data_IF_100523321224
#
_entry.id   IF_100523321224
#
_cell.length_a   1.000
_cell.length_b   1.000
_cell.length_c   1.000
_cell.angle_alpha   90.00
_cell.angle_beta   90.00
_cell.angle_gamma   90.00
#
_symmetry.space_group_name_H-M   'P 1'
#
loop_
_entity.id
_entity.type
_entity.pdbx_description
1 polymer ?
#
# COMPACT_ATOMS: atom_id res chain seq x y z
N UNK A 1 43.80 -12.72 -0.99
CA UNK A 1 42.72 -13.31 -0.22
C UNK A 1 41.21 -12.10 -0.95
N UNK A 2 40.23 -13.34 -1.48
CA UNK A 2 39.22 -12.57 -2.92
C UNK A 2 38.90 -11.28 -1.93
N UNK A 3 38.47 -10.51 -2.89
CA UNK A 3 37.68 -9.50 -3.14
C UNK A 3 36.30 -9.87 -3.81
N UNK A 4 34.83 -10.24 -2.98
CA UNK A 4 34.34 -10.65 -3.10
C UNK A 4 33.32 -9.80 -3.87
N UNK A 5 33.18 -9.47 -5.41
CA UNK A 5 32.62 -8.42 -5.96
C UNK A 5 31.50 -9.19 -6.39
N UNK A 6 30.04 -8.62 -5.71
CA UNK A 6 28.86 -9.15 -5.80
C UNK A 6 28.39 -8.58 -7.12
N UNK A 7 27.82 -8.95 -8.39
CA UNK A 7 27.18 -8.23 -9.69
C UNK A 7 25.71 -8.51 -9.44
N UNK A 8 24.90 -7.83 -9.63
CA UNK A 8 23.71 -7.87 -9.82
C UNK A 8 22.72 -8.19 -11.43
N UNK A 9 22.88 -9.10 -11.70
CA UNK A 9 22.55 -9.49 -13.12
C UNK A 9 21.01 -9.71 -12.94
N UNK A 10 20.00 -8.82 -13.69
CA UNK A 10 18.23 -9.40 -13.85
C UNK A 10 18.29 -9.97 -14.80
N UNK A 11 16.88 -11.30 -14.76
CA UNK A 11 17.18 -12.60 -16.05
C UNK A 11 15.89 -11.91 -16.37
N UNK A 12 15.67 -12.58 -17.48
CA UNK A 12 14.63 -12.16 -18.54
C UNK A 12 13.86 -12.90 -18.69
N UNK A 13 12.41 -12.61 -18.97
CA UNK A 13 11.05 -12.89 -19.61
C UNK A 13 10.08 -13.58 -18.95
N UNK A 14 9.17 -13.66 -18.55
CA UNK A 14 7.62 -13.85 -18.55
C UNK A 14 6.77 -12.72 -18.55
N UNK A 15 5.27 -13.07 -19.18
CA UNK A 15 4.41 -12.14 -19.29
C UNK A 15 4.01 -11.53 -18.13
N UNK A 16 4.58 -11.05 -17.07
CA UNK A 16 3.95 -10.30 -15.96
C UNK A 16 2.80 -9.33 -16.49
N UNK A 17 2.19 -10.19 -15.32
CA UNK A 17 1.07 -8.96 -14.75
C UNK A 17 1.79 -7.62 -13.96
N UNK A 18 1.91 -6.45 -15.41
CA UNK A 18 2.46 -5.00 -14.67
C UNK A 18 1.92 -4.70 -13.29
N UNK A 19 1.89 -5.10 -11.90
CA UNK A 19 1.89 -4.44 -10.98
C UNK A 19 2.83 -3.10 -11.01
N UNK A 20 2.58 -2.01 -12.11
CA UNK A 20 3.60 -0.91 -11.42
C UNK A 20 3.55 -0.82 -9.85
N UNK A 21 4.30 -0.73 -9.82
CA UNK A 21 5.04 -0.70 -8.46
C UNK A 21 5.12 0.80 -8.10
N UNK A 22 4.32 1.45 -8.32
CA UNK A 22 4.27 3.10 -7.56
C UNK A 22 3.26 3.41 -6.45
N UNK A 23 4.36 3.19 -5.27
CA UNK A 23 3.60 3.09 -4.10
C UNK A 23 2.63 3.97 -4.01
N UNK A 24 1.24 3.50 -3.79
CA UNK A 24 -0.12 4.29 -3.26
C UNK A 24 0.62 4.66 -2.10
N UNK A 25 1.07 6.17 -1.99
CA UNK A 25 0.90 6.70 -0.24
C UNK A 25 -0.19 7.39 -0.80
N UNK A 26 -1.07 6.64 -0.04
CA UNK A 26 -2.51 7.49 -0.03
C UNK A 26 -1.72 9.07 0.75
N UNK A 27 -2.13 9.93 0.08
CA UNK A 27 -1.84 11.13 0.62
C UNK A 27 -2.68 11.35 1.79
N UNK A 28 -1.85 11.01 2.76
CA UNK A 28 -2.54 11.88 4.37
C UNK A 28 -4.15 11.78 4.15
N UNK A 29 -5.41 11.16 4.11
CA UNK A 29 -6.34 11.55 4.06
C UNK A 29 -6.32 12.46 4.89
N UNK A 30 -6.86 13.52 4.64
CA UNK A 30 -7.35 15.00 5.67
C UNK A 30 -8.49 14.34 6.37
N UNK A 31 -8.44 13.60 7.62
CA UNK A 31 -9.30 12.94 8.06
C UNK A 31 -10.32 14.40 8.78
N UNK A 32 -11.21 14.91 7.69
CA UNK A 32 -12.41 16.36 7.78
C UNK A 32 -13.20 15.51 9.65
N UNK A 33 -13.55 16.06 10.13
CA UNK A 33 -14.39 16.04 11.25
C UNK A 33 -16.23 15.38 10.75
N UNK A 34 -16.00 14.16 10.10
CA UNK A 34 -17.40 13.61 9.66
C UNK A 34 -18.35 13.74 10.62
N UNK A 35 -19.45 13.41 10.30
CA UNK A 35 -20.74 12.58 10.92
C UNK A 35 -20.50 11.92 12.08
N UNK A 36 -19.53 11.06 11.82
CA UNK A 36 -19.28 9.65 12.02
C UNK A 36 -17.65 9.43 12.52
N UNK A 37 -17.06 10.20 12.63
CA UNK A 37 -16.34 10.46 12.65
C UNK A 37 -15.20 10.07 14.10
N UNK A 38 -16.55 10.36 15.39
CA UNK A 38 -16.01 9.39 16.66
C UNK A 38 -16.35 8.40 16.58
N UNK A 39 -16.53 7.20 15.23
CA UNK A 39 -16.59 5.53 15.87
C UNK A 39 -15.74 5.38 15.51
N UNK A 40 -15.27 4.53 16.25
CA UNK A 40 -13.78 3.45 16.52
C UNK A 40 -13.86 2.18 16.35
N UNK A 41 -15.55 1.68 16.31
CA UNK A 41 -15.53 0.36 16.37
C UNK A 41 -17.42 0.35 16.79
N UNK A 42 -17.65 -1.10 16.80
CA UNK A 42 -18.71 -1.38 17.94
C UNK A 42 -18.87 -1.70 18.93
N UNK A 43 -17.68 -1.58 19.70
CA UNK A 43 -17.76 -1.38 21.10
C UNK A 43 -18.00 -2.59 22.12
N UNK A 44 -18.00 -3.48 21.21
CA UNK A 44 -18.14 -5.04 22.05
C UNK A 44 -17.29 -5.83 22.88
N UNK A 45 -17.41 -6.36 24.24
CA UNK A 45 -16.34 -7.34 24.48
C UNK A 45 -16.12 -8.65 23.90
N UNK A 46 -15.36 -9.34 24.21
CA UNK A 46 -14.98 -10.70 23.58
C UNK A 46 -15.73 -11.90 23.57
N UNK A 47 -17.21 -11.23 24.32
CA UNK A 47 -18.32 -12.31 24.64
C UNK A 47 -19.35 -11.84 23.53
N UNK A 48 -19.06 -10.37 22.65
CA UNK A 48 -19.74 -10.10 21.46
C UNK A 48 -21.06 -9.09 22.68
N UNK A 49 -21.20 -9.00 23.67
CA UNK A 49 -21.81 -8.20 24.23
C UNK A 49 -21.36 -6.89 24.35
N UNK A 50 -22.50 -5.92 23.62
CA UNK A 50 -22.02 -4.55 23.93
C UNK A 50 -21.58 -3.52 25.48
N UNK A 51 -21.02 -3.31 25.03
CA UNK A 51 -20.96 -2.30 26.55
C UNK A 51 -21.95 -0.68 26.37
N UNK A 52 -22.31 -0.18 26.99
CA UNK A 52 -23.03 1.09 27.76
C UNK A 52 -22.40 2.23 26.62
N UNK A 53 -21.55 2.48 26.79
CA UNK A 53 -20.50 3.33 26.09
C UNK A 53 -19.38 3.20 25.65
N UNK A 54 -18.73 3.00 24.62
CA UNK A 54 -17.27 2.06 24.10
C UNK A 54 -17.24 2.60 22.43
N UNK A 55 -16.20 2.96 22.57
CA UNK A 55 -15.71 3.06 20.89
C UNK A 55 -16.54 3.87 20.21
N UNK A 56 -17.08 5.39 20.92
CA UNK A 56 -17.62 5.98 20.41
C UNK A 56 -19.08 5.85 19.89
N UNK A 57 -19.76 4.45 20.47
CA UNK A 57 -21.00 3.72 20.14
C UNK A 57 -21.97 3.76 21.76
N UNK A 58 -23.12 4.05 21.45
CA UNK A 58 -23.92 4.52 22.50
C UNK A 58 -25.31 3.88 22.83
N UNK A 59 -25.60 2.62 23.53
CA UNK A 59 -27.27 2.12 23.49
C UNK A 59 -26.94 1.46 21.89
N UNK A 60 -27.99 1.27 21.09
CA UNK A 60 -28.49 0.35 20.18
C UNK A 60 -27.53 -1.25 20.48
N UNK A 61 -28.24 -1.65 21.52
CA UNK A 61 -27.50 -3.04 22.24
C UNK A 61 -27.66 -4.25 21.33
N UNK A 62 -28.70 -4.14 21.14
CA UNK A 62 -29.58 -5.59 20.18
C UNK A 62 -29.12 -5.44 18.62
N UNK A 63 -28.63 -4.62 17.99
CA UNK A 63 -27.99 -4.09 17.00
C UNK A 63 -26.65 -3.94 16.84
N UNK A 64 -26.08 -4.16 17.56
CA UNK A 64 -24.46 -3.85 18.31
C UNK A 64 -24.25 -5.39 18.40
N UNK A 65 -25.00 -5.61 18.83
CA UNK A 65 -25.14 -6.85 19.02
C UNK A 65 -24.96 -8.34 17.83
N UNK A 66 -25.94 -7.57 17.17
CA UNK A 66 -26.02 -8.46 15.87
C UNK A 66 -24.87 -8.08 14.42
N UNK A 67 -24.66 -7.16 14.85
CA UNK A 67 -23.42 -6.66 13.94
C UNK A 67 -22.33 -7.35 14.58
N UNK A 68 -21.90 -7.51 15.69
CA UNK A 68 -21.00 -7.93 15.75
C UNK A 68 -20.71 -9.95 15.76
N UNK A 69 -21.97 -10.35 15.42
CA UNK A 69 -22.37 -11.59 14.98
C UNK A 69 -21.71 -11.70 13.41
N UNK A 70 -22.16 -10.71 12.52
CA UNK A 70 -21.89 -10.56 10.73
C UNK A 70 -20.57 -10.36 11.26
N UNK A 71 -20.01 -9.46 12.27
CA UNK A 71 -18.50 -9.17 12.16
C UNK A 71 -17.48 -10.29 11.88
N UNK A 72 -17.78 -11.39 13.51
CA UNK A 72 -17.16 -12.87 13.60
C UNK A 72 -17.51 -13.70 12.36
N UNK A 73 -18.69 -13.41 11.39
CA UNK A 73 -18.78 -13.80 10.48
C UNK A 73 -18.22 -13.45 9.06
N UNK A 74 -17.74 -12.93 8.94
CA UNK A 74 -16.56 -12.14 7.90
C UNK A 74 -15.50 -12.05 8.32
N UNK A 75 -14.56 -12.21 9.61
CA UNK A 75 -13.63 -12.59 9.71
C UNK A 75 -13.08 -13.56 9.66
N UNK A 76 -14.29 -14.57 10.39
CA UNK A 76 -14.03 -16.44 9.67
C UNK A 76 -14.15 -16.84 8.53
N UNK A 77 -14.51 -15.81 7.81
CA UNK A 77 -15.09 -16.34 6.02
C UNK A 77 -16.04 -17.30 5.76
N UNK A 78 -16.88 -17.22 6.72
CA UNK A 78 -17.93 -18.09 6.38
C UNK A 78 -19.06 -18.38 5.58
N UNK A 79 -19.05 -16.78 5.24
CA UNK A 79 -19.99 -15.66 4.78
C UNK A 79 -19.47 -15.32 3.25
N UNK A 80 -19.94 -15.46 2.13
CA UNK A 80 -20.05 -15.02 0.95
C UNK A 80 -21.09 -15.03 0.50
N UNK A 81 -21.44 -13.73 -0.06
CA UNK A 81 -22.60 -13.29 -1.13
C UNK A 81 -23.80 -13.28 -0.59
N UNK A 82 -23.52 -12.96 1.06
CA UNK A 82 -25.15 -12.88 1.75
C UNK A 82 -25.55 -11.21 1.80
N UNK A 83 -26.57 -10.82 1.51
CA UNK A 83 -27.23 -9.24 2.02
C UNK A 83 -27.47 -9.07 3.73
N UNK A 84 -27.25 -8.07 4.01
CA UNK A 84 -27.61 -7.67 5.34
C UNK A 84 -28.43 -6.30 5.71
N UNK A 85 -29.48 -6.07 5.90
CA UNK A 85 -30.65 -5.30 6.03
C UNK A 85 -30.35 -4.31 7.43
N UNK A 86 -30.38 -3.36 7.36
CA UNK A 86 -30.33 -2.26 9.04
C UNK A 86 -31.56 -1.34 8.40
N UNK A 87 -32.55 -1.52 9.26
CA UNK A 87 -33.60 -0.98 9.00
C UNK A 87 -33.72 -0.54 9.87
N UNK A 88 -35.25 0.75 10.43
CA UNK A 88 -35.42 1.38 11.18
C UNK A 88 -35.55 3.23 10.69
N UNK A 89 -36.56 3.66 11.86
CA UNK A 89 -36.34 5.24 11.80
C UNK A 89 -35.36 6.24 11.14
N UNK A 90 -35.46 7.41 10.61
CA UNK A 90 -34.14 7.83 10.54
C UNK A 90 -33.68 8.70 11.91
N UNK A 91 -32.72 8.71 12.37
CA UNK A 91 -31.59 9.04 13.28
C UNK A 91 -31.20 8.15 14.40
N UNK A 92 -31.73 6.94 13.58
CA UNK A 92 -31.61 5.10 15.00
C UNK A 92 -30.25 5.15 14.59
N UNK A 93 -28.97 5.67 14.07
CA UNK A 93 -27.67 5.34 13.85
C UNK A 93 -27.36 3.95 13.06
N UNK A 94 -28.17 4.00 12.32
CA UNK A 94 -28.13 2.72 10.90
C UNK A 94 -26.51 2.92 10.23
N UNK A 95 -26.59 4.15 9.63
CA UNK A 95 -25.03 4.46 9.14
C UNK A 95 -23.34 4.55 10.09
N UNK A 96 -24.42 4.54 11.39
CA UNK A 96 -23.13 4.39 12.39
C UNK A 96 -22.72 3.13 13.05
N UNK A 97 -23.73 1.74 12.89
CA UNK A 97 -23.39 0.53 13.05
C UNK A 97 -22.68 0.48 11.66
N UNK A 98 -23.29 0.73 10.98
CA UNK A 98 -22.55 -0.08 9.21
C UNK A 98 -20.58 0.37 9.39
N UNK A 99 -20.43 2.14 9.65
CA UNK A 99 -19.22 2.16 10.03
C UNK A 99 -18.29 1.70 10.73
N UNK A 100 -19.10 1.58 12.09
CA UNK A 100 -18.55 0.76 13.39
C UNK A 100 -17.90 -0.62 12.84
N UNK A 101 -18.95 -1.38 11.92
CA UNK A 101 -18.31 -2.56 11.38
C UNK A 101 -16.96 -2.47 10.84
N UNK A 102 -17.26 -1.59 9.55
CA UNK A 102 -16.01 -1.30 8.93
C UNK A 102 -14.94 -0.71 9.72
N UNK A 103 -15.11 0.12 10.34
CA UNK A 103 -13.76 0.42 12.10
C UNK A 103 -13.46 -0.75 12.40
N UNK A 104 -14.30 -1.75 13.11
CA UNK A 104 -14.04 -3.26 13.77
C UNK A 104 -13.18 -3.95 12.56
N UNK A 105 -13.41 -4.21 11.20
CA UNK A 105 -12.54 -4.85 10.22
C UNK A 105 -11.13 -4.42 10.47
N UNK A 106 -10.89 -3.38 10.45
CA UNK A 106 -9.37 -2.51 9.91
C UNK A 106 -9.53 -1.65 8.79
N UNK A 107 -8.18 -1.06 9.03
CA UNK A 107 -7.62 -0.20 7.87
C UNK A 107 -7.57 -1.40 6.25
N UNK A 108 -7.11 -2.42 6.71
CA UNK A 108 -6.74 -3.73 5.67
C UNK A 108 -7.69 -3.73 5.25
N UNK A 109 -9.29 -3.62 5.29
CA UNK A 109 -10.26 -4.15 4.47
C UNK A 109 -10.69 -3.56 4.05
N UNK A 110 -11.24 -3.47 2.78
CA UNK A 110 -11.58 -2.18 1.77
C UNK A 110 -12.89 -2.73 1.99
N UNK A 111 -13.41 -0.98 2.76
CA UNK A 111 -14.85 -0.86 2.75
C UNK A 111 -15.65 0.69 1.86
N UNK A 112 -16.46 -0.19 1.03
CA UNK A 112 -16.99 0.66 0.09
C UNK A 112 -18.67 0.96 0.24
N UNK A 113 -18.77 2.92 0.66
CA UNK A 113 -19.50 3.01 0.92
C UNK A 113 -20.43 3.92 -0.39
N UNK A 114 -21.57 3.53 -1.05
CA UNK A 114 -22.09 3.81 -2.32
C UNK A 114 -23.09 4.03 -1.91
N UNK A 115 -24.38 5.39 -1.96
CA UNK A 115 -25.38 6.06 -1.95
C UNK A 115 -25.77 5.45 -3.46
N UNK A 116 -27.45 4.87 -3.64
CA UNK A 116 -28.01 4.68 -4.44
C UNK A 116 -28.47 5.16 -5.79
N UNK A 117 -28.18 6.52 -5.42
CA UNK A 117 -27.92 7.71 -6.79
C UNK A 117 -26.82 7.42 -7.35
N UNK A 118 -25.61 7.17 -6.62
CA UNK A 118 -24.28 7.37 -7.48
C UNK A 118 -24.33 5.90 -8.69
N UNK A 119 -25.00 5.39 -8.31
CA UNK A 119 -25.31 3.77 -9.39
C UNK A 119 -25.45 4.67 -10.78
N UNK A 120 -26.03 5.65 -10.90
CA UNK A 120 -27.26 6.45 -12.41
C UNK A 120 -26.33 7.18 -12.84
N UNK A 121 -25.05 6.76 -13.28
CA UNK A 121 -24.72 7.75 -14.10
C UNK A 121 -24.47 7.54 -16.45
N UNK A 122 -24.49 9.09 -16.12
CA UNK A 122 -24.64 8.94 -18.28
C UNK A 122 -22.86 8.24 -18.52
N UNK A 123 -22.20 7.94 -17.52
CA UNK A 123 -20.66 7.57 -18.44
C UNK A 123 -20.48 6.39 -18.60
N UNK A 124 -20.99 5.36 -17.34
CA UNK A 124 -21.28 3.88 -17.14
C UNK A 124 -22.88 3.60 -17.03
N UNK A 125 -22.77 2.01 -17.31
CA UNK A 125 -24.25 1.54 -17.27
C UNK A 125 -24.27 0.96 -15.42
N UNK A 126 -25.43 1.23 -14.96
CA UNK A 126 -25.99 0.61 -13.62
C UNK A 126 -25.32 -0.91 -13.34
N UNK A 127 -25.03 -1.75 -14.38
CA UNK A 127 -24.14 -2.58 -14.16
C UNK A 127 -22.87 -2.92 -13.55
N UNK A 128 -22.23 -2.00 -14.69
CA UNK A 128 -21.03 -2.19 -14.36
C UNK A 128 -20.85 -0.90 -13.32
N UNK A 129 -21.23 0.13 -12.51
CA UNK A 129 -20.83 1.29 -11.10
C UNK A 129 -21.48 -0.59 -10.32
N UNK A 130 -22.44 -1.04 -10.26
CA UNK A 130 -22.37 -1.94 -9.38
C UNK A 130 -21.73 -3.48 -9.40
N UNK A 131 -20.58 -3.29 -10.38
CA UNK A 131 -19.84 -4.40 -10.63
C UNK A 131 -18.69 -3.54 -9.89
N UNK A 132 -18.15 -2.76 -10.17
CA UNK A 132 -16.92 -1.99 -10.32
C UNK A 132 -17.26 -1.70 -8.39
N UNK A 133 -18.01 -1.55 -7.60
CA UNK A 133 -18.74 -1.51 -6.56
C UNK A 133 -18.35 -2.51 -5.58
N UNK A 134 -18.85 -4.14 -5.89
CA UNK A 134 -18.15 -5.00 -5.22
C UNK A 134 -16.62 -5.56 -5.15
N UNK A 135 -16.23 -5.10 -6.85
CA UNK A 135 -14.68 -5.52 -7.06
C UNK A 135 -13.74 -4.44 -6.15
N UNK A 136 -14.27 -3.35 -5.60
CA UNK A 136 -13.51 -2.45 -4.74
C UNK A 136 -13.55 -2.39 -3.21
N UNK A 137 -14.94 -4.07 -3.13
CA UNK A 137 -14.30 -4.17 -1.64
C UNK A 137 -14.37 -5.49 -1.60
N UNK A 138 -14.09 -5.74 -2.60
CA UNK A 138 -12.84 -7.29 -2.20
C UNK A 138 -11.24 -7.45 -2.17
N UNK A 139 -10.79 -7.21 -1.30
CA UNK A 139 -9.54 -6.99 -1.36
C UNK A 139 -8.53 -8.58 -1.29
N UNK A 140 -7.39 -8.04 -2.09
CA UNK A 140 -6.30 -9.02 -2.37
C UNK A 140 -5.10 -8.15 -1.19
N UNK A 141 -5.04 -9.51 -0.68
CA UNK A 141 -3.43 -9.50 0.43
C UNK A 141 -2.40 -9.52 -0.11
N UNK A 142 -1.19 -9.10 -0.99
CA UNK A 142 -0.18 -10.16 -1.36
C UNK A 142 0.91 -9.92 -0.02
N UNK A 143 1.82 -11.05 -0.33
CA UNK A 143 2.64 -10.51 0.62
C UNK A 143 4.15 -10.72 -0.06
N UNK A 144 5.12 -9.82 -0.44
CA UNK A 144 6.33 -9.92 -0.98
C UNK A 144 7.39 -9.96 0.00
N UNK A 145 8.65 -10.68 -0.02
CA UNK A 145 9.73 -10.54 -0.17
C UNK A 145 10.58 -9.58 -0.46
N UNK A 146 11.12 -8.47 -0.12
CA UNK A 146 12.25 -7.79 -0.79
C UNK A 146 12.94 -7.66 -0.11
N UNK A 147 14.66 -7.64 -0.54
CA UNK A 147 15.80 -7.64 -0.14
C UNK A 147 16.02 -5.71 -0.42
N UNK A 148 15.71 -5.39 1.01
CA UNK A 148 16.32 -3.86 1.10
C UNK A 148 17.97 -3.98 1.60
N UNK A 149 18.43 -2.98 1.04
CA UNK A 149 19.58 -2.60 1.68
C UNK A 149 19.51 -1.08 2.34
N UNK A 150 19.82 -0.82 3.65
CA UNK A 150 19.15 0.42 4.30
C UNK A 150 20.42 0.77 5.35
N UNK A 151 21.08 1.96 4.45
CA UNK A 151 22.39 2.35 5.58
C UNK A 151 22.40 4.22 5.00
N UNK A 152 23.46 4.69 5.55
CA UNK A 152 23.89 6.07 5.54
C UNK A 152 25.00 6.09 4.40
N UNK A 153 24.74 6.94 3.81
CA UNK A 153 25.65 7.23 2.60
C UNK A 153 26.85 8.20 2.90
N UNK A 154 28.24 7.38 3.30
CA UNK A 154 29.52 8.07 3.36
C UNK A 154 29.98 9.01 2.11
N UNK A 155 29.85 8.08 1.26
CA UNK A 155 30.34 8.93 -0.06
C UNK A 155 29.92 8.33 -1.43
N UNK A 156 29.81 9.20 -2.37
CA UNK A 156 29.13 8.62 -3.67
C UNK A 156 29.91 9.40 -4.35
N UNK A 157 30.61 8.56 -5.51
CA UNK A 157 31.41 8.80 -6.32
C UNK A 157 30.76 8.11 -7.92
N UNK A 158 30.48 9.25 -9.42
CA UNK A 158 30.09 9.04 -9.95
C UNK A 158 31.18 9.56 -10.88
N UNK A 159 31.63 8.42 -11.72
CA UNK A 159 32.79 8.63 -13.21
C UNK A 159 31.71 8.68 -14.43
N UNK A 160 31.74 9.98 -15.33
CA UNK A 160 31.14 9.78 -16.39
C UNK A 160 32.57 10.22 -17.65
N UNK A 161 32.15 9.27 -18.93
CA UNK A 161 32.87 9.46 -19.95
C UNK A 161 32.81 11.01 -20.00
N UNK A 162 33.85 11.72 -21.13
CA UNK A 162 33.51 12.96 -21.72
C UNK A 162 32.20 12.97 -22.87
N UNK A 163 31.72 11.84 -23.25
CA UNK A 163 30.79 11.80 -24.20
C UNK A 163 29.20 11.63 -23.21
N UNK A 164 29.70 10.95 -22.05
CA UNK A 164 28.42 11.48 -21.22
C UNK A 164 27.34 9.68 -21.14
N UNK A 165 27.68 8.65 -22.13
CA UNK A 165 27.05 7.80 -22.63
C UNK A 165 27.01 6.75 -21.23
N UNK A 166 28.26 6.44 -21.12
CA UNK A 166 28.26 5.62 -19.93
C UNK A 166 28.44 5.93 -18.63
N UNK A 167 27.37 6.05 -17.93
CA UNK A 167 27.60 6.35 -16.26
C UNK A 167 27.65 5.12 -15.83
N UNK A 168 29.07 5.34 -14.46
CA UNK A 168 29.06 4.31 -13.65
C UNK A 168 29.42 5.13 -12.57
N UNK A 169 29.34 4.50 -11.40
CA UNK A 169 29.82 5.09 -10.19
C UNK A 169 29.95 4.09 -8.99
N UNK A 170 30.17 4.77 -7.80
CA UNK A 170 30.33 3.69 -6.43
C UNK A 170 29.89 4.84 -5.56
N UNK A 171 29.25 3.86 -4.19
CA UNK A 171 28.25 4.20 -2.86
C UNK A 171 29.21 3.55 -1.89
N UNK A 172 29.21 3.98 -0.84
CA UNK A 172 30.07 3.40 0.31
C UNK A 172 28.68 3.99 0.88
N UNK A 173 28.41 2.78 1.49
CA UNK A 173 26.91 2.72 2.81
C UNK A 173 27.53 2.42 4.25
N UNK A 174 27.18 3.08 5.04
CA UNK A 174 27.34 2.23 6.52
C UNK A 174 26.57 2.70 7.74
N UNK A 175 26.07 1.22 8.12
CA UNK A 175 25.37 1.31 9.51
C UNK A 175 26.23 0.82 10.51
N UNK A 176 25.91 1.59 11.88
CA UNK A 176 26.36 0.83 12.82
C UNK A 176 27.44 -0.09 13.66
N UNK A 177 27.32 -1.05 12.15
CA UNK A 177 28.26 -2.22 12.24
C UNK A 177 28.99 -2.22 11.45
N UNK A 178 28.79 -1.94 9.95
CA UNK A 178 29.47 -2.48 9.03
C UNK A 178 29.43 -1.33 7.77
N UNK A 179 30.50 -1.05 7.16
CA UNK A 179 30.40 -0.29 5.83
C UNK A 179 30.97 -1.39 4.34
N UNK A 180 30.16 -0.86 3.41
CA UNK A 180 30.54 -1.32 2.39
C UNK A 180 30.11 -0.54 1.16
N UNK A 181 30.91 -1.13 0.06
CA UNK A 181 31.10 -0.21 -0.95
C UNK A 181 30.20 -0.96 -2.12
N UNK A 182 29.36 -0.22 -2.95
CA UNK A 182 28.46 -0.76 -4.22
C UNK A 182 28.73 0.01 -5.51
N UNK A 183 29.21 -1.01 -6.41
CA UNK A 183 28.99 -0.34 -7.53
C UNK A 183 27.77 -0.02 -8.36
N UNK A 184 27.83 1.22 -8.63
CA UNK A 184 26.27 1.53 -9.42
C UNK A 184 26.32 1.62 -10.70
N UNK A 185 25.10 0.87 -11.36
CA UNK A 185 25.00 0.71 -12.61
C UNK A 185 24.46 2.90 -13.43
N UNK A 186 23.73 2.91 -14.56
CA UNK A 186 23.30 4.25 -14.77
C UNK A 186 22.15 4.62 -14.37
N UNK A 187 20.99 3.28 -14.06
CA UNK A 187 19.59 3.60 -13.46
C UNK A 187 20.01 4.18 -12.11
N UNK A 188 20.86 3.41 -11.83
CA UNK A 188 20.60 4.15 -9.86
C UNK A 188 21.38 5.48 -9.66
N UNK A 189 22.50 5.88 -10.86
CA UNK A 189 23.03 7.13 -10.54
C UNK A 189 21.95 8.41 -10.88
N UNK A 190 21.02 7.56 -11.59
CA UNK A 190 19.67 8.76 -12.30
C UNK A 190 18.48 8.86 -10.96
N UNK A 191 18.63 7.64 -10.41
CA UNK A 191 17.61 7.57 -9.25
C UNK A 191 18.22 8.29 -8.10
N UNK A 192 19.76 8.22 -7.69
CA UNK A 192 20.11 8.92 -6.91
C UNK A 192 20.20 10.51 -7.13
N UNK A 193 20.43 11.03 -8.13
CA UNK A 193 20.27 12.57 -8.53
C UNK A 193 19.20 13.05 -8.58
N UNK A 194 17.74 12.31 -8.71
CA UNK A 194 16.24 12.65 -8.95
C UNK A 194 15.77 12.65 -7.27
N UNK A 195 16.20 12.30 -6.79
CA UNK A 195 16.13 11.91 -5.51
C UNK A 195 17.07 12.91 -4.32
N UNK A 196 17.91 13.64 -5.08
CA UNK A 196 19.02 14.40 -4.69
C UNK A 196 19.78 13.70 -3.35
N UNK A 197 20.45 12.50 -3.20
CA UNK A 197 20.68 12.38 -2.23
C UNK A 197 22.54 12.48 -2.20
N UNK A 198 22.93 12.68 -1.04
CA UNK A 198 24.01 13.60 -0.78
C UNK A 198 24.59 12.84 0.53
N UNK A 199 26.06 13.09 0.67
CA UNK A 199 26.81 12.34 1.86
C UNK A 199 26.21 12.86 3.20
N UNK A 200 25.97 11.63 3.97
CA UNK A 200 25.04 11.88 5.11
C UNK A 200 23.95 11.85 5.41
N UNK A 201 23.37 11.47 4.09
CA UNK A 201 22.24 10.93 3.93
C UNK A 201 21.31 9.40 4.32
N UNK A 202 20.34 9.13 5.02
CA UNK A 202 20.25 7.54 5.40
C UNK A 202 19.18 7.31 4.41
N UNK A 203 19.20 6.16 3.20
CA UNK A 203 18.56 5.84 2.56
C UNK A 203 18.14 4.60 2.40
N UNK A 204 17.18 4.03 1.54
CA UNK A 204 16.75 2.61 1.57
C UNK A 204 16.96 2.60 0.11
N UNK A 205 17.55 1.27 0.10
CA UNK A 205 17.49 0.77 -1.67
C UNK A 205 16.77 -0.68 -1.83
N UNK A 206 15.49 -1.12 -3.01
CA UNK A 206 15.03 -1.77 -3.17
C UNK A 206 15.92 -2.71 -4.03
N UNK A 207 16.59 -3.48 -3.89
CA UNK A 207 17.55 -4.34 -5.19
C UNK A 207 16.45 -4.73 -6.06
N UNK A 208 14.97 -5.33 -5.77
CA UNK A 208 14.81 -5.95 -7.30
C UNK A 208 14.15 -4.72 -7.77
N UNK A 209 13.46 -3.51 -7.33
CA UNK A 209 12.83 -2.81 -7.82
C UNK A 209 13.65 -1.32 -8.36
N UNK A 210 14.85 -1.43 -7.70
CA UNK A 210 16.50 -0.72 -8.44
C UNK A 210 15.65 0.89 -7.48
N UNK A 211 14.46 1.09 -6.46
CA UNK A 211 14.27 2.35 -5.88
C UNK A 211 15.03 2.84 -4.82
N UNK A 212 15.28 3.96 -5.31
CA UNK A 212 15.73 4.49 -4.10
C UNK A 212 15.01 5.46 -3.26
N UNK A 213 14.93 5.49 -1.46
CA UNK A 213 14.15 6.24 -0.55
C UNK A 213 15.18 7.15 0.19
N UNK A 214 14.81 8.73 0.10
CA UNK A 214 15.60 8.83 1.36
C UNK A 214 14.68 9.22 2.50
N UNK A 215 15.01 8.65 3.44
CA UNK A 215 14.73 8.55 4.67
C UNK A 215 14.35 9.78 5.61
N UNK A 216 15.72 10.37 5.87
CA UNK A 216 16.58 11.52 6.10
C UNK A 216 17.82 11.49 6.19
N UNK A 217 18.61 12.80 7.08
CA UNK A 217 19.72 12.62 7.08
C UNK A 217 20.29 12.27 8.59
N UNK A 218 21.48 12.11 8.97
CA UNK A 218 21.49 11.60 9.70
C UNK A 218 22.31 12.65 10.62
N UNK A 219 21.79 12.05 12.55
CA UNK A 219 22.63 13.36 12.62
C UNK A 219 23.71 13.93 13.11
N UNK A 220 24.60 12.40 12.98
CA UNK A 220 26.46 12.84 12.58
C UNK A 220 26.69 14.11 12.29
N UNK A 221 26.13 13.94 10.73
CA UNK A 221 26.52 15.09 9.70
C UNK A 221 25.58 16.08 9.92
N UNK A 222 24.70 16.41 11.12
CA UNK A 222 23.58 17.57 11.18
C UNK A 222 24.71 19.19 10.72
N UNK A 223 25.77 19.02 11.03
CA UNK A 223 26.57 20.22 11.94
C UNK A 223 27.55 20.89 10.69
N UNK A 224 27.16 19.90 9.36
CA UNK A 224 28.71 20.65 8.26
C UNK A 224 27.84 21.06 7.38
N UNK A 225 26.14 21.48 7.18
CA UNK A 225 25.38 22.08 6.47
C UNK A 225 24.85 23.30 7.15
N UNK A 226 25.08 24.51 6.63
CA UNK A 226 24.58 25.60 7.79
C UNK A 226 23.08 26.21 6.71
N UNK A 227 22.76 25.76 5.39
CA UNK A 227 21.70 26.14 4.65
C UNK A 227 20.64 24.50 4.77
N UNK A 228 20.12 24.71 5.88
CA UNK A 228 19.06 23.28 5.89
C UNK A 228 18.06 23.79 5.70
N UNK A 229 17.31 23.56 4.57
CA UNK A 229 15.98 23.94 4.00
C UNK A 229 15.09 23.30 5.34
N UNK A 230 14.11 23.75 5.81
CA UNK A 230 12.94 23.51 7.20
C UNK A 230 12.23 22.42 7.01
N UNK A 231 12.63 21.47 6.18
CA UNK A 231 11.94 19.88 5.69
C UNK A 231 13.03 19.24 5.72
N UNK A 232 14.02 19.19 6.63
CA UNK A 232 14.94 18.05 6.56
C UNK A 232 14.95 16.93 7.80
N UNK A 233 14.37 15.97 7.82
CA UNK A 233 13.85 14.96 8.86
C UNK A 233 15.62 14.43 8.88
N UNK A 234 15.51 14.56 10.75
CA UNK A 234 16.71 13.59 10.50
C UNK A 234 16.28 12.17 11.51
N UNK A 235 17.37 11.42 10.92
CA UNK A 235 17.44 9.93 11.32
C UNK A 235 18.79 9.41 12.03
N UNK A 236 17.94 8.23 12.57
CA UNK A 236 19.40 7.88 13.13
C UNK A 236 20.13 6.73 12.10
N UNK A 237 21.28 6.57 12.02
CA UNK A 237 22.10 5.75 11.42
C UNK A 237 21.51 4.38 11.69
N UNK A 238 21.17 3.78 10.59
CA UNK A 238 20.57 1.92 10.89
C UNK A 238 21.04 1.28 11.78
N UNK A 239 21.14 0.49 12.07
CA UNK A 239 22.04 -0.69 13.47
C UNK A 239 21.65 -2.17 12.37
N UNK A 240 22.90 -3.05 12.86
CA UNK A 240 22.82 -4.30 11.99
C UNK A 240 23.33 -4.37 10.57
N UNK A 241 22.93 -5.33 9.76
CA UNK A 241 23.23 -6.07 8.60
C UNK A 241 22.89 -4.55 7.58
N UNK A 242 23.48 -4.25 6.71
CA UNK A 242 23.41 -3.39 5.43
C UNK A 242 22.11 -4.22 4.94
N UNK A 243 22.04 -5.32 4.55
CA UNK A 243 21.02 -6.07 3.97
C UNK A 243 19.96 -6.63 4.63
N UNK A 244 18.84 -6.57 4.76
CA UNK A 244 17.88 -6.61 5.43
C UNK A 244 16.54 -7.48 4.31
N UNK A 245 16.19 -8.53 4.62
CA UNK A 245 14.85 -8.89 4.25
C UNK A 245 13.91 -8.44 4.62
N UNK A 246 12.87 -7.38 3.98
CA UNK A 246 11.39 -7.27 4.92
C UNK A 246 10.49 -7.80 3.75
N UNK A 247 9.80 -8.05 4.75
CA UNK A 247 8.03 -9.16 3.89
C UNK A 247 7.56 -7.42 4.14
N UNK A 248 6.88 -7.43 2.62
CA UNK A 248 6.11 -6.06 2.45
C UNK A 248 4.82 -6.40 1.59
N UNK A 249 3.75 -6.46 2.69
CA UNK A 249 2.32 -6.26 2.34
C UNK A 249 1.52 -5.59 1.99
N UNK A 250 0.89 -5.63 0.58
CA UNK A 250 0.45 -4.88 -0.25
C UNK A 250 -0.66 -5.52 -0.34
N UNK A 251 -1.97 -4.52 -0.30
CA UNK A 251 -3.48 -4.96 0.09
C UNK A 251 -4.17 -3.90 -0.83
N UNK A 252 -4.44 -4.62 -2.38
CA UNK A 252 -4.83 -3.94 -3.46
C UNK A 252 -6.54 -4.58 -3.74
N UNK A 253 -7.45 -3.51 -3.86
CA UNK A 253 -8.72 -4.24 -4.61
C UNK A 253 -8.59 -4.99 -6.18
N UNK A 254 -9.75 -5.83 -5.94
CA UNK A 254 -9.97 -5.92 -7.38
C UNK A 254 -10.49 -5.26 -8.37
N UNK A 255 -10.57 -4.34 -8.37
CA UNK A 255 -11.38 -3.27 -9.09
C UNK A 255 -9.78 -2.49 -9.33
N UNK A 256 -9.09 -1.98 -8.48
CA UNK A 256 -7.16 -1.65 -9.00
C UNK A 256 -6.90 -2.37 -9.72
N UNK A 257 -6.83 -4.18 -9.73
CA UNK A 257 -6.27 -4.59 -10.12
C UNK A 257 -6.88 -4.97 -11.87
N UNK A 258 -8.13 -4.59 -11.59
CA UNK A 258 -8.76 -4.35 -13.19
C UNK A 258 -8.53 -3.55 -14.08
N UNK A 259 -9.05 -2.24 -13.32
CA UNK A 259 -7.97 -1.00 -14.10
C UNK A 259 -6.72 -0.86 -14.44
N UNK A 260 -6.04 -0.99 -13.90
CA UNK A 260 -4.71 -1.32 -14.02
C UNK A 260 -4.40 -2.22 -15.50
N UNK A 261 -5.00 -3.35 -15.36
CA UNK A 261 -4.55 -4.22 -16.76
C UNK A 261 -5.68 -3.57 -17.88
N UNK A 262 -6.74 -3.16 -17.64
CA UNK A 262 -7.71 -2.80 -18.76
C UNK A 262 -6.97 -1.52 -19.91
N UNK A 263 -5.89 -1.06 -19.47
CA UNK A 263 -5.20 -0.35 -20.69
C UNK A 263 -3.90 0.58 -20.09
N UNK A 264 -3.50 0.70 -21.29
CA UNK A 264 -1.82 1.31 -20.89
C UNK A 264 -1.24 2.65 -20.35
N UNK A 265 -2.23 2.83 -19.86
CA UNK A 265 -2.26 4.00 -18.39
C UNK A 265 -3.24 3.74 -17.24
N UNK A 266 -3.91 2.85 -17.02
CA UNK A 266 -4.88 2.39 -16.45
C UNK A 266 -4.41 2.93 -14.74
N UNK A 267 -3.05 3.21 -14.58
CA UNK A 267 -3.01 3.98 -12.92
C UNK A 267 -3.16 5.16 -12.98
N UNK A 268 -3.73 6.26 -13.94
CA UNK A 268 -4.05 7.88 -14.08
C UNK A 268 -5.26 7.71 -13.44
N UNK A 269 -6.08 6.62 -14.52
CA UNK A 269 -7.44 6.24 -14.41
C UNK A 269 -7.84 6.55 -12.85
N UNK A 270 -7.37 5.61 -12.17
CA UNK A 270 -7.75 5.53 -10.67
C UNK A 270 -7.84 6.84 -10.12
N UNK A 271 -6.95 7.56 -10.76
CA UNK A 271 -7.17 8.68 -9.86
C UNK A 271 -8.39 10.16 -10.38
N UNK A 272 -8.17 9.99 -12.03
CA UNK A 272 -8.90 10.77 -12.74
C UNK A 272 -10.70 10.42 -12.58
N UNK A 273 -10.85 9.20 -12.32
CA UNK A 273 -12.41 8.51 -12.32
C UNK A 273 -12.50 8.31 -13.64
N UNK A 274 -12.04 8.32 -14.21
CA UNK A 274 -12.60 7.88 -16.19
C UNK A 274 -11.77 6.54 -16.37
N UNK A 275 -12.44 5.59 -15.59
CA UNK A 275 -12.30 3.96 -15.36
C UNK A 275 -12.83 3.57 -16.52
N UNK A 276 -14.36 4.17 -16.99
CA UNK A 276 -14.89 3.90 -17.85
C UNK A 276 -15.41 2.16 -17.92
N UNK A 277 -15.87 1.48 -18.79
CA UNK A 277 -16.62 0.20 -18.41
C UNK A 277 -15.34 -0.97 -18.53
N UNK A 278 -15.37 -2.05 -18.31
CA UNK A 278 -14.48 -3.07 -18.01
C UNK A 278 -14.31 -3.97 -18.54
N UNK A 279 -14.04 -4.81 -19.81
CA UNK A 279 -14.45 -5.84 -20.46
C UNK A 279 -14.31 -6.88 -19.25
N UNK A 280 -15.45 -7.98 -19.62
CA UNK A 280 -15.50 -8.90 -19.05
C UNK A 280 -14.41 -10.13 -18.98
N UNK A 281 -13.90 -9.98 -20.35
CA UNK A 281 -12.30 -11.03 -20.45
C UNK A 281 -11.29 -10.63 -19.22
N UNK A 282 -10.89 -8.98 -19.12
CA UNK A 282 -9.97 -8.83 -18.42
C UNK A 282 -10.71 -9.61 -16.99
N UNK A 283 -11.37 -9.10 -16.49
CA UNK A 283 -12.08 -9.69 -14.88
C UNK A 283 -11.39 -11.30 -15.10
N UNK A 284 -11.95 -12.31 -15.93
CA UNK A 284 -12.11 -13.22 -15.94
C UNK A 284 -10.45 -13.93 -16.01
N UNK A 285 -9.78 -13.41 -16.69
CA UNK A 285 -8.52 -13.57 -16.74
C UNK A 285 -7.65 -13.01 -15.13
N UNK A 286 -8.24 -11.93 -14.20
CA UNK A 286 -7.60 -11.33 -12.78
C UNK A 286 -8.07 -12.61 -12.33
N UNK A 287 -9.69 -12.83 -12.34
CA UNK A 287 -9.89 -13.61 -11.40
C UNK A 287 -9.36 -15.13 -11.24
N UNK A 288 -8.92 -15.64 -12.45
CA UNK A 288 -7.98 -16.92 -12.83
C UNK A 288 -7.15 -16.58 -12.32
N UNK A 289 -6.05 -15.62 -12.48
CA UNK A 289 -4.41 -15.29 -11.48
C UNK A 289 -4.99 -15.12 -10.06
N UNK A 290 -5.79 -14.41 -9.54
CA UNK A 290 -5.72 -14.19 -7.71
C UNK A 290 -6.00 -15.90 -7.84
N UNK A 291 -6.94 -16.74 -8.48
CA UNK A 291 -6.86 -17.76 -7.68
C UNK A 291 -6.06 -18.42 -7.52
N UNK A 292 -5.08 -18.77 -8.70
CA UNK A 292 -3.68 -19.20 -8.65
C UNK A 292 -3.05 -18.75 -7.51
N UNK A 293 -2.72 -17.43 -7.39
CA UNK A 293 -1.46 -16.64 -6.45
C UNK A 293 -2.87 -16.99 -5.13
N UNK A 294 -3.77 -17.53 -4.50
CA UNK A 294 -3.96 -18.18 -3.60
C UNK A 294 -3.87 -19.50 -3.37
N UNK A 295 -3.84 -20.30 -4.67
CA UNK A 295 -3.34 -21.27 -4.61
C UNK A 295 -1.80 -21.77 -4.00
N UNK A 296 -1.08 -20.88 -4.70
CA UNK A 296 0.17 -20.68 -4.27
C UNK A 296 0.68 -20.16 -2.73
N UNK A 297 -0.41 -19.31 -2.30
CA UNK A 297 -0.31 -19.15 -1.09
C UNK A 297 0.38 -17.50 -0.77
N UNK A 298 0.36 -17.11 -2.42
CA UNK A 298 1.28 -16.06 -2.60
C UNK A 298 0.46 -14.63 -1.95
N UNK A 299 -1.00 -15.11 -2.02
CA UNK A 299 -1.94 -13.99 -1.98
C UNK A 299 -3.24 -14.23 -0.65
N UNK A 300 -3.90 -13.35 -0.18
CA UNK A 300 -4.93 -13.86 0.67
C UNK A 300 -5.88 -13.06 0.52
N UNK A 301 -7.20 -13.57 0.27
CA UNK A 301 -8.51 -12.63 -0.36
C UNK A 301 -9.03 -12.07 0.82
N UNK A 302 -9.02 -10.97 1.09
CA UNK A 302 -10.00 -10.00 2.13
C UNK A 302 -11.38 -9.55 1.66
N UNK A 303 -12.28 -10.33 2.08
CA UNK A 303 -13.65 -9.49 1.95
C UNK A 303 -13.87 -8.28 3.01
N UNK A 304 -14.72 -7.39 2.11
CA UNK A 304 -15.26 -6.63 3.09
C UNK A 304 -16.59 -6.17 2.87
#
# INVERSE_FOLDING_TARGET
HESRYASIRTPSSMAEVSLGTQEVRDLTRIERIGAHSHIRGLGLDDALEPRDTSQGMVGQKTARKAAGIVFRMIQEGRIAGRAVLLAGKPGTGKTAIAMGIAQALGEDTPFTTIAASEIYSLEMSTTEALTQAFRRSIGVRIVEETDMIEGEVVEIQVDSDVTGTDKTGRITLCTTEMETVYDLGPQMIESLQKEKVTAGDVITIDKAAGRITKLGRSFTHSRDYDAMGAQTRFVQCPEGELQKRKEVVHVVSLHEIDVINSRQQGFLALFAGDTGEIKSEVREQIDTKVAEWRGEGKATILPG
#
